data_IF_028935324531
#
_entry.id   IF_028935324531
#
_cell.length_a   1.000
_cell.length_b   1.000
_cell.length_c   1.000
_cell.angle_alpha   90.00
_cell.angle_beta   90.00
_cell.angle_gamma   90.00
#
_symmetry.space_group_name_H-M   'P 1'
#
loop_
_entity.id
_entity.type
_entity.pdbx_description
1 polymer ?
#
# COMPACT_ATOMS: atom_id res chain seq x y z
N UNK A 1 6.48 -2.35 23.30
CA UNK A 1 6.19 -2.57 21.84
C UNK A 1 5.07 -2.41 21.33
N UNK A 2 4.85 -1.50 20.41
CA UNK A 2 3.46 -1.88 19.50
C UNK A 2 3.21 -3.00 18.72
N UNK A 3 2.31 -3.79 18.60
CA UNK A 3 1.96 -4.36 17.76
C UNK A 3 1.11 -3.71 16.73
N UNK A 4 1.62 -4.41 15.47
CA UNK A 4 2.43 -4.02 14.22
C UNK A 4 0.70 -4.91 13.76
N UNK A 5 -0.18 -3.91 12.87
CA UNK A 5 -0.89 -4.52 12.17
C UNK A 5 -0.96 -4.16 10.72
N UNK A 6 -0.37 -5.13 9.35
CA UNK A 6 -0.48 -4.80 8.27
C UNK A 6 -1.52 -5.21 7.86
N UNK A 7 -2.33 -3.97 6.99
CA UNK A 7 -3.53 -4.13 6.06
C UNK A 7 -3.39 -4.08 4.21
N UNK A 8 -3.19 -5.04 3.77
CA UNK A 8 -2.95 -5.54 2.39
C UNK A 8 -4.19 -5.75 1.65
N UNK A 9 -3.80 -6.30 0.22
CA UNK A 9 -4.36 -6.22 -1.01
C UNK A 9 -4.41 -5.48 -2.43
N UNK A 10 -5.23 -6.30 -3.31
CA UNK A 10 -4.67 -5.85 -4.46
C UNK A 10 -5.51 -4.34 -4.34
N UNK A 11 -4.76 -3.99 -5.54
CA UNK A 11 -5.59 -2.51 -6.38
C UNK A 11 -7.32 -2.39 -6.12
N UNK A 12 -8.23 -1.88 -5.67
CA UNK A 12 -9.77 -1.71 -6.00
C UNK A 12 -9.91 -2.75 -4.80
N UNK A 13 -9.31 -3.55 -3.91
CA UNK A 13 -10.26 -4.51 -3.15
C UNK A 13 -10.67 -3.72 -1.97
N UNK A 14 -10.33 -2.35 -1.50
CA UNK A 14 -11.17 -1.57 -0.94
C UNK A 14 -9.85 -1.77 0.63
N UNK A 15 -8.70 -1.57 0.34
CA UNK A 15 -7.50 -1.46 1.97
C UNK A 15 -7.66 -0.38 2.45
N UNK A 16 -8.04 0.93 1.70
CA UNK A 16 -7.89 1.84 2.01
C UNK A 16 -9.28 2.51 2.95
N UNK A 17 -10.17 1.84 2.24
CA UNK A 17 -11.56 1.54 3.25
C UNK A 17 -11.54 1.08 4.44
N UNK A 18 -10.82 -0.24 4.35
CA UNK A 18 -10.63 -0.84 5.71
C UNK A 18 -9.50 -0.05 6.87
N UNK A 19 -8.59 0.62 6.04
CA UNK A 19 -7.75 1.20 7.19
C UNK A 19 -8.41 2.59 7.57
N UNK A 20 -9.32 3.27 6.89
CA UNK A 20 -10.46 4.24 7.30
C UNK A 20 -11.33 3.99 8.52
N UNK A 21 -11.56 3.05 8.67
CA UNK A 21 -12.61 1.84 9.34
C UNK A 21 -11.28 1.80 10.71
N UNK A 22 -10.46 1.69 10.68
CA UNK A 22 -9.27 1.61 11.61
C UNK A 22 -9.21 2.95 12.32
N UNK A 23 -9.06 3.74 11.65
CA UNK A 23 -8.79 5.41 11.75
C UNK A 23 -9.97 6.03 12.97
N UNK A 24 -11.20 5.57 12.29
CA UNK A 24 -12.12 6.15 12.96
C UNK A 24 -12.84 5.22 14.39
N UNK A 25 -12.05 4.29 14.21
CA UNK A 25 -11.83 3.43 15.48
C UNK A 25 -10.93 3.73 16.71
N UNK A 26 -9.86 4.73 16.18
CA UNK A 26 -8.99 5.22 17.19
C UNK A 26 -7.44 5.15 16.66
N UNK A 27 -8.14 4.04 15.78
CA UNK A 27 -6.15 3.97 15.81
C UNK A 27 -5.18 3.96 14.64
N UNK A 28 -4.26 4.74 15.13
CA UNK A 28 -3.35 5.45 14.08
C UNK A 28 -2.86 4.96 13.07
N UNK A 29 -2.64 5.03 11.89
CA UNK A 29 -2.90 4.49 10.19
C UNK A 29 -1.90 4.56 9.70
N UNK A 30 -0.54 4.27 9.22
CA UNK A 30 0.63 4.23 8.35
C UNK A 30 0.27 4.18 6.66
N UNK A 31 0.00 5.16 5.67
CA UNK A 31 -0.43 4.38 4.38
C UNK A 31 0.83 4.75 3.85
N UNK A 32 1.55 3.42 3.59
CA UNK A 32 2.98 3.71 3.18
C UNK A 32 2.64 4.04 1.31
N UNK A 33 2.12 4.04 0.56
CA UNK A 33 1.27 4.70 -0.80
C UNK A 33 1.11 6.06 -0.70
N UNK A 34 1.05 6.50 0.30
CA UNK A 34 0.52 7.86 0.59
C UNK A 34 2.14 8.85 1.01
N UNK A 35 2.55 7.97 1.95
CA UNK A 35 3.75 8.57 2.35
C UNK A 35 5.09 8.29 1.27
N UNK A 36 5.35 6.78 0.08
CA UNK A 36 5.95 7.22 -0.50
C UNK A 36 5.95 8.11 -1.79
N UNK A 37 4.56 8.52 -2.39
CA UNK A 37 3.96 10.00 -3.16
C UNK A 37 5.29 10.97 -2.17
N UNK A 38 4.52 10.85 -0.67
CA UNK A 38 4.97 12.71 -0.17
C UNK A 38 6.26 12.36 -0.15
N UNK A 39 7.80 11.16 0.39
CA UNK A 39 8.44 11.30 0.26
C UNK A 39 9.33 11.52 -1.40
N UNK A 40 8.93 10.88 -2.38
CA UNK A 40 9.14 11.64 -3.53
C UNK A 40 9.07 13.11 -4.45
N UNK A 41 7.85 13.91 -3.28
CA UNK A 41 8.28 15.57 -3.86
C UNK A 41 9.10 16.19 -2.57
N UNK A 42 9.67 15.63 -1.39
CA UNK A 42 9.73 16.54 -0.13
C UNK A 42 11.11 15.79 0.04
N UNK A 43 11.54 14.47 0.27
CA UNK A 43 12.85 14.03 0.66
C UNK A 43 13.81 14.51 -0.69
N UNK A 44 14.81 15.74 -0.47
CA UNK A 44 15.46 15.99 -1.15
C UNK A 44 16.64 14.62 -2.05
N UNK A 45 17.30 13.51 -1.10
CA UNK A 45 18.20 12.93 -1.71
C UNK A 45 17.61 11.94 -2.59
N UNK A 46 15.54 11.70 -2.43
CA UNK A 46 14.98 10.70 -3.67
C UNK A 46 14.70 11.74 -4.82
N UNK A 47 14.55 13.47 -4.51
CA UNK A 47 14.39 14.01 -5.57
C UNK A 47 15.57 14.26 -6.71
N UNK A 48 16.84 14.23 -6.44
CA UNK A 48 17.86 14.40 -7.04
C UNK A 48 17.66 12.91 -7.66
N UNK A 49 17.98 11.52 -7.03
CA UNK A 49 17.94 10.49 -7.29
C UNK A 49 17.03 10.29 -8.72
N UNK A 50 16.04 10.48 -8.61
CA UNK A 50 14.51 10.66 -9.35
C UNK A 50 14.87 11.48 -10.61
N UNK A 51 15.38 12.43 -10.42
CA UNK A 51 16.18 13.52 -11.35
C UNK A 51 17.09 13.19 -12.29
N UNK A 52 18.10 12.41 -11.38
CA UNK A 52 19.14 12.08 -12.63
C UNK A 52 18.86 10.55 -13.27
N UNK A 53 17.39 9.88 -12.60
CA UNK A 53 17.47 8.48 -13.16
C UNK A 53 16.54 9.22 -14.74
N UNK A 54 15.47 10.14 -14.64
CA UNK A 54 14.57 10.06 -15.12
C UNK A 54 14.80 11.84 -16.16
N UNK A 55 15.75 12.37 -15.67
CA UNK A 55 15.53 14.13 -15.94
C UNK A 55 14.75 15.07 -15.32
N UNK A 56 15.00 16.44 -15.56
CA UNK A 56 14.03 17.39 -14.76
C UNK A 56 13.00 17.33 -14.80
N UNK A 57 12.80 16.75 -15.86
CA UNK A 57 11.12 16.86 -16.73
C UNK A 57 10.19 15.81 -15.67
N UNK A 58 10.93 14.88 -14.79
CA UNK A 58 10.39 14.31 -13.90
C UNK A 58 10.06 15.02 -12.52
N UNK A 59 9.85 16.56 -12.35
CA UNK A 59 9.48 17.29 -11.61
C UNK A 59 9.04 18.81 -12.03
N UNK A 60 7.77 19.16 -11.73
CA UNK A 60 7.61 20.87 -12.48
C UNK A 60 7.27 21.22 -11.44
N UNK A 61 7.78 22.71 -11.30
CA UNK A 61 7.61 23.70 -9.98
C UNK A 61 8.17 22.87 -8.89
N UNK A 62 8.55 22.13 -8.30
CA UNK A 62 8.50 21.38 -7.30
C UNK A 62 7.74 20.29 -7.11
N UNK A 63 7.20 19.63 -7.93
CA UNK A 63 6.16 18.76 -7.73
C UNK A 63 6.17 17.91 -8.63
N UNK A 64 6.22 16.48 -8.01
CA UNK A 64 6.13 15.26 -9.00
C UNK A 64 5.40 14.98 -10.23
N UNK A 65 5.84 14.50 -11.41
CA UNK A 65 5.34 14.82 -12.64
C UNK A 65 4.71 13.49 -12.85
N UNK A 66 3.64 12.92 -11.91
CA UNK A 66 2.92 12.07 -11.78
C UNK A 66 2.89 11.23 -12.98
N UNK A 67 2.18 12.02 -13.85
CA UNK A 67 1.87 11.40 -15.35
C UNK A 67 3.43 10.76 -16.05
N UNK A 68 4.50 11.46 -16.17
CA UNK A 68 5.32 10.90 -16.84
C UNK A 68 6.16 9.77 -15.78
N UNK A 69 5.89 9.92 -14.44
CA UNK A 69 6.36 8.86 -13.72
C UNK A 69 5.54 7.26 -13.93
N UNK A 70 4.52 7.35 -14.11
CA UNK A 70 3.33 6.28 -14.19
C UNK A 70 3.85 5.73 -15.47
N UNK A 71 3.57 6.59 -16.29
CA UNK A 71 3.93 6.05 -17.74
C UNK A 71 5.62 5.36 -18.39
N UNK A 72 6.34 6.11 -17.53
CA UNK A 72 8.13 5.58 -17.42
C UNK A 72 7.62 4.30 -16.69
N UNK A 73 7.21 3.27 -15.52
CA UNK A 73 7.09 2.91 -14.77
C UNK A 73 6.23 1.62 -15.66
N UNK A 74 5.30 2.18 -16.30
CA UNK A 74 3.87 1.44 -17.18
C UNK A 74 4.67 0.59 -18.38
N UNK A 75 5.81 1.19 -18.86
CA UNK A 75 6.41 1.15 -20.27
C UNK A 75 7.93 0.37 -19.84
N UNK A 76 8.49 0.21 -18.63
CA UNK A 76 9.71 -0.03 -18.40
C UNK A 76 9.83 -0.96 -16.64
N UNK A 77 9.67 -2.11 -16.97
CA UNK A 77 9.99 -2.60 -15.99
C UNK A 77 11.29 -2.82 -14.99
N UNK A 78 12.24 -2.66 -15.97
CA UNK A 78 13.49 -1.96 -15.64
C UNK A 78 13.77 -0.64 -14.29
N UNK A 79 13.30 0.48 -14.97
CA UNK A 79 12.52 1.46 -14.56
C UNK A 79 12.23 1.57 -13.18
N UNK A 80 11.26 0.72 -13.26
CA UNK A 80 10.40 0.69 -11.88
C UNK A 80 10.83 -0.11 -10.93
N UNK A 81 11.57 -0.91 -11.18
CA UNK A 81 12.62 -1.86 -10.25
C UNK A 81 13.97 -0.53 -9.62
N UNK A 82 14.21 0.41 -10.66
CA UNK A 82 15.19 1.44 -10.19
C UNK A 82 14.57 2.00 -9.03
N UNK A 83 13.30 2.81 -10.14
CA UNK A 83 12.71 3.85 -8.76
C UNK A 83 11.82 3.32 -7.19
N UNK A 84 11.64 1.83 -7.48
CA UNK A 84 11.46 1.30 -6.62
C UNK A 84 12.63 1.52 -5.20
N UNK A 85 13.80 1.18 -6.21
CA UNK A 85 15.20 1.06 -5.24
C UNK A 85 15.42 2.10 -4.03
N UNK A 86 15.37 2.77 -5.09
CA UNK A 86 15.25 4.12 -4.32
C UNK A 86 14.35 4.56 -3.26
N UNK A 87 13.25 4.63 -3.63
CA UNK A 87 11.92 5.21 -2.79
C UNK A 87 11.93 4.15 -1.47
N UNK A 88 11.98 3.08 -1.53
CA UNK A 88 11.04 1.96 -0.59
C UNK A 88 12.34 2.00 0.48
N UNK A 89 14.25 1.93 0.25
CA UNK A 89 14.29 2.45 2.31
C UNK A 89 14.65 3.62 2.92
N UNK A 90 13.62 4.66 2.00
CA UNK A 90 13.38 5.77 2.55
C UNK A 90 12.08 5.70 3.19
N UNK A 91 11.03 4.87 2.55
CA UNK A 91 9.61 4.80 3.07
C UNK A 91 9.81 3.79 4.55
N UNK A 92 10.98 2.95 4.35
CA UNK A 92 10.93 2.07 5.27
C UNK A 92 11.43 2.91 6.73
N UNK A 93 12.25 3.42 6.76
CA UNK A 93 13.09 4.02 7.63
C UNK A 93 11.96 5.47 7.92
N UNK A 94 11.06 6.20 7.18
CA UNK A 94 10.25 6.73 7.49
C UNK A 94 8.68 6.10 8.30
N UNK A 95 8.92 4.86 8.13
CA UNK A 95 7.63 3.65 9.09
C UNK A 95 8.25 3.94 10.26
N UNK A 96 9.96 3.33 10.34
CA UNK A 96 10.22 3.15 11.85
C UNK A 96 10.40 4.23 12.38
N UNK A 97 10.72 5.36 11.92
CA UNK A 97 10.24 6.41 12.38
C UNK A 97 8.94 6.98 13.23
N UNK A 98 8.13 6.71 12.43
CA UNK A 98 6.66 7.20 12.43
C UNK A 98 6.33 5.71 13.71
N UNK A 99 6.91 4.72 13.71
CA UNK A 99 6.41 3.74 14.97
C UNK A 99 6.87 4.11 16.66
N UNK A 100 8.44 4.80 16.38
CA UNK A 100 8.74 5.04 16.85
C UNK A 100 8.26 6.39 17.97
N UNK A 101 7.68 7.55 17.01
CA UNK A 101 7.15 8.47 17.26
C UNK A 101 5.63 8.74 17.73
N UNK A 102 4.98 7.56 17.66
CA UNK A 102 3.47 6.77 17.95
C UNK A 102 3.45 5.44 18.59
N UNK A 103 4.06 5.65 20.57
CA UNK A 103 3.97 4.31 21.05
C UNK A 103 2.71 3.90 21.07
N UNK A 104 1.72 3.76 20.96
CA UNK A 104 0.45 3.51 20.70
C UNK A 104 0.84 1.65 20.88
N UNK A 105 -0.31 0.99 21.45
CA UNK A 105 -0.63 -0.51 21.84
C UNK A 105 -0.59 -1.36 20.68
N UNK A 106 -1.75 -0.50 19.34
CA UNK A 106 -1.51 -1.01 18.28
C UNK A 106 -1.93 -0.40 16.78
N UNK A 107 -0.36 -0.35 16.05
CA UNK A 107 -1.02 0.56 14.64
C UNK A 107 -0.66 -0.04 13.91
N UNK A 108 -1.05 0.39 12.42
CA UNK A 108 -2.02 0.07 11.25
C UNK A 108 -0.65 0.42 10.12
N UNK A 109 -0.30 -0.20 9.19
CA UNK A 109 0.79 -0.25 8.40
C UNK A 109 -0.59 -0.32 7.54
N UNK A 110 -0.92 0.35 6.46
CA UNK A 110 -1.47 0.00 5.21
C UNK A 110 -0.49 -0.18 4.09
N UNK A 111 -0.35 -1.06 2.96
CA UNK A 111 0.63 -1.45 2.08
C UNK A 111 0.19 -2.26 1.06
N UNK A 112 0.03 -2.10 -0.42
CA UNK A 112 -0.15 -3.23 -1.35
C UNK A 112 1.29 -4.59 -1.42
N UNK A 113 2.18 -3.89 -0.88
CA UNK A 113 3.27 -4.50 -0.95
C UNK A 113 3.80 -5.18 0.11
N UNK A 114 3.14 -5.28 1.20
CA UNK A 114 3.58 -5.63 2.22
C UNK A 114 4.02 -7.49 2.08
N UNK A 115 3.98 -8.11 0.92
CA UNK A 115 4.57 -9.45 0.69
C UNK A 115 6.22 -8.85 -0.10
N UNK A 116 6.07 -8.11 -0.90
CA UNK A 116 6.72 -7.79 -2.00
C UNK A 116 8.14 -7.01 -1.46
N UNK A 117 7.97 -6.39 -0.67
CA UNK A 117 9.01 -5.46 0.09
C UNK A 117 9.30 -6.36 1.61
N UNK A 118 9.34 -7.81 1.40
CA UNK A 118 9.02 -8.46 2.92
C UNK A 118 9.11 -7.59 4.25
N UNK A 119 8.30 -6.70 4.07
CA UNK A 119 7.45 -6.00 5.19
C UNK A 119 6.93 -6.79 6.32
N UNK A 120 6.47 -8.13 5.63
CA UNK A 120 5.24 -8.48 6.35
C UNK A 120 6.12 -9.17 8.14
N UNK A 121 7.67 -9.40 7.69
CA UNK A 121 9.16 -10.11 8.72
C UNK A 121 8.55 -9.24 10.33
N UNK A 122 8.05 -7.90 10.11
CA UNK A 122 8.30 -6.96 11.07
C UNK A 122 6.53 -6.53 11.32
N UNK A 123 5.53 -7.68 11.10
CA UNK A 123 3.93 -7.19 11.25
C UNK A 123 3.84 -8.52 12.12
N UNK A 124 3.04 -8.10 13.07
CA UNK A 124 3.03 -9.08 14.43
C UNK A 124 1.40 -9.64 13.60
N UNK A 125 0.81 -9.07 12.81
CA UNK A 125 -1.17 -9.37 11.84
C UNK A 125 -1.00 -8.68 11.11
N UNK A 126 -1.67 -10.00 10.10
CA UNK A 126 -1.72 -9.25 8.48
C UNK A 126 -3.14 -9.44 8.10
N UNK A 127 -4.02 -8.20 7.86
CA UNK A 127 -5.08 -8.40 7.29
C UNK A 127 -5.22 -8.50 5.37
N UNK A 128 -5.71 -9.52 4.91
CA UNK A 128 -5.84 -8.84 3.24
C UNK A 128 -7.12 -8.63 3.08
N UNK A 129 -7.43 -7.72 2.51
CA UNK A 129 -8.30 -7.08 1.80
C UNK A 129 -8.51 -7.75 0.62
N UNK A 130 -9.71 -8.44 0.22
CA UNK A 130 -10.44 -9.60 -1.35
C UNK A 130 -11.47 -8.68 -1.52
N UNK A 131 -11.69 -9.36 -2.79
CA UNK A 131 -12.16 -8.33 -3.55
C UNK A 131 -12.32 -8.88 -5.22
N UNK A 132 -13.70 -9.96 -5.65
CA UNK A 132 -13.75 -10.22 -6.85
C UNK A 132 -13.02 -9.42 -7.92
N UNK A 133 -12.28 -9.79 -9.10
CA UNK A 133 -11.58 -8.94 -10.07
C UNK A 133 -12.61 -7.91 -10.64
N UNK A 134 -13.68 -8.55 -11.51
CA UNK A 134 -14.65 -7.49 -11.65
C UNK A 134 -15.14 -6.40 -10.92
N UNK A 135 -15.55 -6.31 -9.45
CA UNK A 135 -16.10 -5.70 -8.51
C UNK A 135 -14.76 -4.47 -8.77
N UNK A 136 -13.11 -5.13 -8.40
CA UNK A 136 -12.38 -4.28 -8.73
C UNK A 136 -11.63 -3.68 -9.78
N UNK A 137 -12.26 -3.96 -10.80
CA UNK A 137 -12.09 -3.37 -12.31
C UNK A 137 -13.09 -2.03 -12.48
N UNK A 138 -14.67 -2.23 -11.85
CA UNK A 138 -15.70 -1.40 -12.02
C UNK A 138 -14.84 -0.25 -10.72
N UNK A 139 -14.18 -0.84 -9.81
CA UNK A 139 -14.28 0.37 -8.87
C UNK A 139 -13.13 1.49 -9.17
N UNK A 140 -12.26 0.60 -9.78
CA UNK A 140 -10.83 1.60 -10.49
C UNK A 140 -10.80 2.63 -11.13
N UNK A 141 -12.10 1.75 -12.59
CA UNK A 141 -12.82 2.43 -13.93
C UNK A 141 -13.11 3.74 -12.95
N UNK A 142 -14.03 3.59 -12.31
CA UNK A 142 -15.11 4.63 -11.15
C UNK A 142 -14.06 6.06 -11.08
N UNK A 143 -13.28 5.52 -10.10
CA UNK A 143 -12.00 6.19 -9.41
C UNK A 143 -10.94 7.07 -10.46
N UNK A 144 -10.56 6.24 -11.37
CA UNK A 144 -9.27 6.58 -12.12
C UNK A 144 -9.36 6.97 -13.66
N UNK A 145 -10.57 7.87 -14.14
CA UNK A 145 -10.89 8.10 -15.32
C UNK A 145 -9.80 8.10 -16.50
N UNK A 146 -8.33 8.30 -15.96
CA UNK A 146 -7.43 7.90 -17.17
C UNK A 146 -7.05 6.60 -17.43
N UNK A 147 -7.65 5.60 -16.36
CA UNK A 147 -6.96 4.26 -17.08
C UNK A 147 -8.21 3.93 -18.08
N UNK A 148 -7.39 2.50 -18.46
CA UNK A 148 -8.09 1.85 -19.24
C UNK A 148 -7.99 0.05 -18.77
N UNK A 149 -9.53 -0.44 -19.12
CA UNK A 149 -9.31 -2.12 -18.30
C UNK A 149 -8.07 -2.99 -18.69
N UNK A 150 -7.23 -2.67 -19.90
CA UNK A 150 -5.95 -3.73 -19.82
C UNK A 150 -5.01 -3.30 -19.12
N UNK A 151 -5.11 -1.60 -18.78
CA UNK A 151 -3.87 -1.04 -17.83
C UNK A 151 -4.16 -1.55 -16.08
N UNK A 152 -5.82 -2.20 -16.09
CA UNK A 152 -5.79 -2.25 -14.78
C UNK A 152 -5.64 -3.87 -14.04
N UNK A 153 -5.84 -4.51 -15.47
CA UNK A 153 -5.40 -6.44 -15.43
C UNK A 153 -3.99 -6.42 -15.18
N UNK A 154 -3.35 -5.34 -16.21
CA UNK A 154 -1.48 -5.69 -15.84
C UNK A 154 -1.25 -5.38 -15.00
N UNK A 155 -1.57 -3.92 -14.17
CA UNK A 155 -1.42 -3.76 -12.57
C UNK A 155 -1.88 -5.26 -11.67
N UNK A 156 -2.83 -5.44 -11.64
CA UNK A 156 -3.44 -6.71 -11.04
C UNK A 156 -2.35 -8.12 -11.01
N UNK A 157 -1.78 -8.51 -12.40
CA UNK A 157 -1.09 -9.36 -12.83
C UNK A 157 0.52 -9.09 -12.06
N UNK A 158 0.55 -7.64 -12.10
CA UNK A 158 2.22 -7.19 -11.21
C UNK A 158 1.79 -7.34 -10.01
N UNK A 159 0.45 -7.13 -9.43
CA UNK A 159 0.78 -7.70 -7.98
C UNK A 159 0.32 -8.85 -7.02
N UNK A 160 0.27 -9.76 -8.11
CA UNK A 160 -0.26 -11.36 -7.90
C UNK A 160 0.91 -11.99 -7.39
N UNK A 161 0.52 -11.79 -5.87
CA UNK A 161 1.43 -12.24 -5.21
C UNK A 161 1.86 -14.09 -5.53
N UNK A 162 2.92 -14.10 -6.12
CA UNK A 162 3.39 -15.53 -5.96
C UNK A 162 3.11 -15.96 -4.97
N UNK A 163 1.57 -16.67 -4.31
CA UNK A 163 1.57 -17.68 -3.63
C UNK A 163 2.02 -19.10 -3.70
N UNK A 164 2.63 -18.90 -4.42
CA UNK A 164 3.58 -20.35 -5.24
C UNK A 164 4.25 -21.14 -3.81
N UNK A 165 4.82 -20.19 -3.17
CA UNK A 165 5.64 -20.49 -1.85
C UNK A 165 5.15 -20.93 -0.96
N UNK A 166 4.13 -20.65 -0.30
CA UNK A 166 3.60 -21.47 0.48
C UNK A 166 3.82 -20.45 1.93
N UNK A 167 4.82 -19.59 1.93
CA UNK A 167 5.42 -18.97 3.50
C UNK A 167 4.43 -18.27 3.87
N UNK A 168 3.73 -17.56 3.51
CA UNK A 168 2.75 -16.25 4.15
C UNK A 168 0.94 -16.57 3.58
N UNK A 169 0.55 -16.97 4.76
CA UNK A 169 -0.93 -16.75 4.72
C UNK A 169 -1.27 -15.28 5.89
N UNK A 170 -1.97 -15.01 5.40
CA UNK A 170 -2.99 -13.33 6.10
C UNK A 170 -3.50 -13.97 7.54
N UNK A 171 -3.11 -13.38 8.50
CA UNK A 171 -4.01 -13.87 10.12
C UNK A 171 -5.50 -13.85 9.65
N UNK A 172 -5.89 -12.79 8.90
CA UNK A 172 -7.19 -12.31 8.70
C UNK A 172 -7.69 -12.13 7.30
N UNK A 173 -8.97 -12.12 6.69
CA UNK A 173 -9.04 -11.95 4.94
C UNK A 173 -10.64 -11.43 5.41
N UNK A 174 -10.35 -10.23 4.98
CA UNK A 174 -11.91 -9.50 4.67
C UNK A 174 -12.50 -9.55 3.49
N UNK A 175 -13.07 -10.13 3.01
CA UNK A 175 -14.13 -10.23 1.71
C UNK A 175 -14.62 -8.86 1.19
N UNK A 176 -14.48 -8.20 0.72
CA UNK A 176 -15.26 -6.73 0.55
C UNK A 176 -16.11 -7.01 -0.74
N UNK A 177 -16.74 -7.53 -1.37
CA UNK A 177 -17.82 -7.80 -1.99
C UNK A 177 -19.05 -6.98 -2.58
N UNK A 178 -18.91 -5.98 -1.48
CA UNK A 178 -20.11 -5.11 -1.41
C UNK A 178 -21.13 -5.43 -1.10
N UNK A 179 -21.66 -7.02 -0.45
CA UNK A 179 -22.61 -7.63 0.27
C UNK A 179 -22.84 -7.46 1.54
N UNK A 180 -21.87 -7.39 2.55
CA UNK A 180 -21.55 -7.18 3.97
C UNK A 180 -21.09 -5.85 3.75
N UNK A 181 -21.21 -5.55 5.11
CA UNK A 181 -20.60 -4.34 5.62
C UNK A 181 -19.10 -4.81 6.49
N UNK A 182 -18.44 -3.83 5.90
CA UNK A 182 -16.96 -3.93 6.51
C UNK A 182 -16.23 -3.48 8.11
N UNK A 183 -17.56 -2.51 8.55
CA UNK A 183 -17.29 -2.38 9.97
C UNK A 183 -17.06 -3.29 11.21
N UNK A 184 -18.73 -3.91 11.41
CA UNK A 184 -18.12 -5.25 11.72
C UNK A 184 -17.42 -6.34 11.88
N UNK A 185 -16.92 -6.61 10.71
CA UNK A 185 -15.98 -7.41 10.25
C UNK A 185 -14.28 -6.99 10.58
N UNK A 186 -14.08 -5.66 10.84
CA UNK A 186 -13.27 -5.09 11.36
C UNK A 186 -12.93 -4.94 12.89
N UNK A 187 -14.12 -4.79 13.54
CA UNK A 187 -14.38 -4.40 15.10
C UNK A 187 -14.27 -6.08 15.19
N UNK A 188 -14.71 -7.34 14.76
CA UNK A 188 -14.19 -8.54 15.36
C UNK A 188 -13.24 -8.88 14.75
N UNK A 189 -12.31 -8.68 14.18
CA UNK A 189 -10.69 -8.46 14.08
C UNK A 189 -10.44 -7.86 15.19
N UNK A 190 -10.69 -6.47 15.45
CA UNK A 190 -10.03 -5.60 16.73
C UNK A 190 -10.26 -6.26 17.84
N UNK A 191 -11.26 -6.74 18.49
CA UNK A 191 -11.02 -7.59 19.68
C UNK A 191 -10.26 -9.14 19.24
N UNK A 192 -10.54 -9.74 18.30
CA UNK A 192 -9.45 -11.03 18.31
C UNK A 192 -8.11 -10.30 18.38
N UNK A 193 -7.69 -9.02 17.64
CA UNK A 193 -6.33 -8.68 18.12
C UNK A 193 -6.05 -8.14 20.09
N UNK A 194 -6.36 -7.16 20.07
CA UNK A 194 -6.87 -6.99 21.76
C UNK A 194 -6.76 -7.78 22.41
N UNK A 195 -7.24 -9.21 22.31
CA UNK A 195 -6.79 -10.93 22.86
C UNK A 195 -5.42 -11.21 23.21
N UNK A 196 -4.78 -10.90 22.30
CA UNK A 196 -3.45 -11.13 22.34
C UNK A 196 -2.30 -9.93 22.60
N UNK A 197 -2.90 -8.84 22.75
CA UNK A 197 -1.55 -7.80 23.17
C UNK A 197 -1.90 -7.53 24.70
#
# INVERSE_FOLDING_TARGET
MSFLVGVTGGIGSGKTTVSNIFFHLGYKVYNSDDRAKYLMERDSDIVEKITDLLGESAYRKGSLNKKLISESIYKDNSLRKKINAIVHPVTINDFHKWVNDNPDDILIKESALIYQTSSYKELDCIICVSADQDIRIKRILARDKYRNEEDIIQIMKSQTINNNKGEFKPHYIIENNGKDLLLPKVIGIVEKIKSKV
#
